data_IF_856686057221
#
_entry.id   IF_856686057221
#
_cell.length_a   1.000
_cell.length_b   1.000
_cell.length_c   1.000
_cell.angle_alpha   90.00
_cell.angle_beta   90.00
_cell.angle_gamma   90.00
#
_symmetry.space_group_name_H-M   'P 1'
#
loop_
_entity.id
_entity.type
_entity.pdbx_description
1 polymer ?
#
# COMPACT_ATOMS: atom_id res chain seq x y z
N UNK A 1 32.21 -14.85 17.27
CA UNK A 1 32.15 -13.32 16.50
C UNK A 1 30.49 -12.59 16.89
N UNK A 2 29.69 -13.44 15.97
CA UNK A 2 28.57 -12.77 16.48
C UNK A 2 27.90 -12.55 17.44
N UNK A 3 28.17 -13.39 18.95
CA UNK A 3 28.18 -13.38 19.92
C UNK A 3 28.21 -12.14 20.64
N UNK A 4 29.30 -11.19 20.30
CA UNK A 4 29.99 -10.17 20.56
C UNK A 4 29.28 -9.13 20.03
N UNK A 5 28.83 -8.91 19.11
CA UNK A 5 28.20 -7.85 18.15
C UNK A 5 28.26 -6.32 18.48
N UNK A 6 27.76 -6.80 20.11
CA UNK A 6 27.78 -5.58 20.81
C UNK A 6 29.05 -4.61 20.96
N UNK A 7 30.04 -5.24 21.42
CA UNK A 7 31.58 -5.46 21.84
C UNK A 7 32.30 -4.64 20.33
N UNK A 8 31.87 -4.86 19.11
CA UNK A 8 32.38 -4.44 17.68
C UNK A 8 32.02 -3.04 17.83
N UNK A 9 30.97 -3.03 18.00
CA UNK A 9 29.91 -1.59 17.30
C UNK A 9 30.01 -0.51 18.44
N UNK A 10 30.10 -1.03 19.73
CA UNK A 10 30.32 0.40 21.18
C UNK A 10 31.57 1.39 20.69
N UNK A 11 32.73 0.82 20.55
CA UNK A 11 34.28 1.70 19.65
C UNK A 11 33.52 2.45 18.38
N UNK A 12 32.81 2.50 17.85
CA UNK A 12 32.09 3.18 16.41
C UNK A 12 31.03 4.21 17.15
N UNK A 13 30.56 4.46 18.34
CA UNK A 13 29.01 5.00 18.58
C UNK A 13 30.06 6.30 19.06
N UNK A 14 29.31 7.21 18.43
CA UNK A 14 29.96 8.75 18.75
C UNK A 14 28.47 8.97 20.33
N UNK A 15 29.37 9.93 21.36
CA UNK A 15 28.83 9.38 22.50
C UNK A 15 27.21 10.38 22.80
N UNK A 16 26.66 10.91 21.71
CA UNK A 16 25.11 11.89 21.82
C UNK A 16 24.74 11.60 19.97
N UNK A 17 25.12 10.10 20.11
CA UNK A 17 24.39 10.11 18.22
C UNK A 17 23.20 8.70 18.87
N UNK A 18 21.77 8.91 18.63
CA UNK A 18 21.23 8.39 18.77
C UNK A 18 21.11 6.60 17.67
N UNK A 19 21.43 5.75 18.97
CA UNK A 19 21.53 4.58 17.90
C UNK A 19 20.08 3.71 17.72
N UNK A 20 19.90 3.05 16.60
CA UNK A 20 18.88 2.32 16.00
C UNK A 20 19.42 1.25 15.66
N UNK A 21 18.60 0.31 16.55
CA UNK A 21 18.74 -1.70 15.82
C UNK A 21 17.69 -1.76 15.31
N UNK A 22 17.78 -2.65 13.85
CA UNK A 22 17.06 -3.12 12.97
C UNK A 22 17.32 -4.41 12.88
N UNK A 23 16.37 -5.73 13.75
CA UNK A 23 16.31 -6.97 12.91
C UNK A 23 15.46 -7.14 10.92
N UNK A 24 16.45 -7.42 10.06
CA UNK A 24 15.64 -7.62 9.07
C UNK A 24 15.13 -9.01 8.97
N UNK A 25 14.73 -9.81 9.99
CA UNK A 25 14.28 -11.11 9.95
C UNK A 25 14.02 -11.22 11.31
N UNK A 26 14.11 -12.90 11.78
CA UNK A 26 14.01 -13.20 13.28
C UNK A 26 15.13 -12.60 14.28
N UNK A 27 14.05 -11.50 15.14
CA UNK A 27 14.43 -10.82 15.47
C UNK A 27 14.01 -11.43 17.54
N UNK A 28 14.95 -11.04 18.56
CA UNK A 28 14.58 -11.01 19.72
C UNK A 28 13.36 -11.23 20.28
N UNK A 29 12.75 -12.13 21.58
CA UNK A 29 11.76 -12.07 22.08
C UNK A 29 11.78 -10.75 22.40
N UNK A 30 12.30 -10.26 23.82
CA UNK A 30 12.63 -8.99 23.98
C UNK A 30 13.76 -7.99 22.89
N UNK A 31 13.56 -7.33 22.48
CA UNK A 31 14.30 -6.46 21.91
C UNK A 31 15.13 -5.79 22.73
N UNK A 32 14.88 -5.08 23.61
CA UNK A 32 15.42 -4.32 25.02
C UNK A 32 16.31 -5.10 25.85
N UNK A 33 16.26 -6.16 25.57
CA UNK A 33 17.49 -7.08 26.59
C UNK A 33 18.56 -7.72 25.61
N UNK A 34 18.01 -7.50 24.08
CA UNK A 34 19.46 -7.96 23.52
C UNK A 34 20.46 -7.14 23.39
N UNK A 35 21.74 -7.71 23.09
CA UNK A 35 22.66 -6.79 23.04
C UNK A 35 23.54 -5.62 22.48
N UNK A 36 22.86 -5.90 21.22
CA UNK A 36 22.21 -4.65 19.99
C UNK A 36 21.10 -3.44 21.01
N UNK A 37 20.19 -4.03 21.53
CA UNK A 37 18.97 -3.33 21.68
C UNK A 37 19.19 -2.79 22.83
N UNK A 38 20.00 -2.72 23.86
CA UNK A 38 20.59 -2.59 25.17
C UNK A 38 21.54 -1.35 24.51
N UNK A 39 22.10 -1.23 23.67
CA UNK A 39 22.48 -0.04 22.74
C UNK A 39 22.08 0.85 22.33
N UNK A 40 20.40 0.41 22.02
CA UNK A 40 19.94 1.33 21.04
C UNK A 40 18.13 2.37 21.63
N UNK A 41 18.13 3.30 21.03
CA UNK A 41 17.16 4.50 21.84
C UNK A 41 15.92 3.81 20.79
N UNK A 42 16.43 3.61 19.66
CA UNK A 42 15.10 2.81 18.66
C UNK A 42 15.31 1.68 18.32
N UNK A 43 14.60 0.65 18.39
CA UNK A 43 14.54 -0.96 18.05
C UNK A 43 13.14 -0.88 17.12
N UNK A 44 14.20 -1.58 15.95
CA UNK A 44 13.30 -2.05 14.67
C UNK A 44 13.05 -3.17 14.49
N UNK A 45 11.46 -4.21 14.33
CA UNK A 45 11.02 -5.90 14.00
C UNK A 45 10.69 -5.42 12.75
N UNK A 46 10.49 -6.57 12.13
CA UNK A 46 9.42 -6.67 10.99
C UNK A 46 8.55 -7.97 10.99
N UNK A 47 8.08 -8.48 11.60
CA UNK A 47 7.33 -9.65 11.61
C UNK A 47 6.76 -10.11 10.59
N UNK A 48 6.45 -8.88 9.17
CA UNK A 48 5.85 -9.34 7.91
C UNK A 48 6.97 -9.67 6.93
N UNK A 49 8.59 -9.56 7.29
CA UNK A 49 9.62 -10.26 6.76
C UNK A 49 10.12 -11.27 7.33
N UNK A 50 9.29 -12.32 8.04
CA UNK A 50 10.01 -13.59 8.81
C UNK A 50 8.88 -14.58 8.09
N UNK A 51 9.95 -15.89 7.81
CA UNK A 51 9.17 -17.13 7.76
C UNK A 51 8.56 -17.74 8.62
N UNK A 52 8.68 -17.35 9.77
CA UNK A 52 8.54 -17.44 11.44
C UNK A 52 8.01 -16.37 12.38
N UNK A 53 7.40 -15.69 11.86
CA UNK A 53 6.98 -14.52 12.78
C UNK A 53 6.44 -14.58 14.20
N UNK A 54 7.47 -14.11 15.65
CA UNK A 54 6.54 -14.35 16.24
C UNK A 54 4.97 -13.81 16.30
N UNK A 55 4.20 -14.22 17.46
CA UNK A 55 3.18 -13.70 17.77
C UNK A 55 2.62 -12.51 18.08
N UNK A 56 1.60 -11.71 17.96
CA UNK A 56 1.54 -9.83 18.69
C UNK A 56 1.90 -10.01 20.16
N UNK A 57 1.37 -11.76 20.23
CA UNK A 57 1.38 -11.32 22.06
C UNK A 57 2.41 -11.32 22.40
N UNK A 58 3.37 -12.56 22.00
CA UNK A 58 4.90 -12.51 21.99
C UNK A 58 5.53 -10.84 22.00
N UNK A 59 5.09 -10.47 20.62
CA UNK A 59 5.74 -8.76 20.99
C UNK A 59 5.08 -8.11 21.85
N UNK A 60 3.79 -7.89 22.40
CA UNK A 60 3.36 -7.26 23.75
C UNK A 60 4.51 -7.85 24.97
N UNK A 61 4.28 -8.84 25.28
CA UNK A 61 5.03 -9.63 25.79
C UNK A 61 6.73 -9.30 26.31
N UNK A 62 7.19 -8.92 25.00
CA UNK A 62 8.49 -8.32 25.66
C UNK A 62 8.82 -6.72 24.84
N UNK A 63 7.40 -6.35 24.76
CA UNK A 63 7.83 -4.65 24.10
C UNK A 63 8.09 -4.03 25.50
N UNK A 64 9.14 -2.85 24.99
CA UNK A 64 9.74 -1.94 25.24
C UNK A 64 9.57 -0.62 25.36
N UNK A 65 9.14 0.19 25.97
CA UNK A 65 9.33 1.87 24.99
C UNK A 65 10.52 2.23 23.82
N UNK A 66 10.30 2.88 22.76
CA UNK A 66 11.28 2.49 21.55
C UNK A 66 10.94 1.73 20.96
N UNK A 67 10.65 0.68 21.03
CA UNK A 67 10.65 -0.74 19.88
C UNK A 67 9.04 0.00 18.93
N UNK A 68 9.16 -0.62 17.69
CA UNK A 68 8.46 -0.41 16.54
C UNK A 68 8.44 -1.70 15.72
N UNK A 69 7.17 -2.41 15.23
CA UNK A 69 7.43 -3.22 13.92
C UNK A 69 6.96 -2.69 12.55
N UNK A 70 7.85 -3.03 11.83
CA UNK A 70 7.33 -2.26 10.01
C UNK A 70 6.20 -2.77 10.00
N UNK A 71 5.26 -3.76 10.26
CA UNK A 71 4.36 -3.96 10.09
C UNK A 71 2.98 -3.02 10.12
N UNK A 72 3.34 -2.20 11.45
CA UNK A 72 2.79 -1.08 12.09
C UNK A 72 2.86 0.06 11.36
N UNK A 73 4.26 0.07 10.42
CA UNK A 73 4.84 1.29 9.85
C UNK A 73 4.19 0.96 8.16
N UNK A 74 3.78 -0.51 8.15
CA UNK A 74 3.09 -0.37 7.00
C UNK A 74 2.03 0.04 6.77
N UNK A 75 0.80 0.24 7.90
CA UNK A 75 -0.39 0.55 8.37
C UNK A 75 -0.50 2.60 7.95
N UNK A 76 0.31 3.07 7.96
CA UNK A 76 0.22 4.32 8.20
C UNK A 76 -0.10 4.95 7.04
N UNK A 77 -0.53 4.25 5.55
CA UNK A 77 -0.95 5.15 4.79
C UNK A 77 -2.45 4.80 5.00
N UNK A 78 -2.75 3.67 5.17
CA UNK A 78 -4.15 2.91 5.60
C UNK A 78 -5.09 3.77 6.83
N UNK A 79 -4.09 3.87 8.03
CA UNK A 79 -4.69 4.67 8.71
C UNK A 79 -5.00 6.40 8.31
N UNK A 80 -4.15 7.12 7.68
CA UNK A 80 -4.20 8.28 6.89
C UNK A 80 -5.44 8.56 6.43
N UNK A 81 -5.57 7.42 5.16
CA UNK A 81 -6.72 7.89 4.37
C UNK A 81 -7.71 7.44 4.98
N UNK A 82 -7.88 6.13 6.28
CA UNK A 82 -9.47 6.53 6.37
C UNK A 82 -9.48 7.16 7.89
N UNK A 83 -8.79 7.61 8.38
CA UNK A 83 -8.86 9.27 9.32
C UNK A 83 -9.38 10.22 8.79
N UNK A 84 -8.98 10.65 7.29
CA UNK A 84 -9.14 11.67 6.43
C UNK A 84 -10.40 11.88 6.07
N UNK A 85 -11.09 10.12 5.47
CA UNK A 85 -12.13 9.88 4.97
C UNK A 85 -13.86 10.28 6.38
N UNK A 86 -13.12 10.01 7.42
CA UNK A 86 -13.85 10.12 8.51
C UNK A 86 -13.90 11.95 8.76
N UNK A 87 -13.02 12.40 8.78
CA UNK A 87 -13.42 13.80 8.76
C UNK A 87 -13.87 14.31 7.68
N UNK A 88 -14.51 13.90 6.53
CA UNK A 88 -14.84 14.36 5.39
C UNK A 88 -16.66 14.11 6.01
N UNK A 89 -16.32 12.87 5.85
CA UNK A 89 -17.91 12.19 6.43
C UNK A 89 -18.38 12.29 7.87
N UNK A 90 -18.63 13.09 8.95
CA UNK A 90 -18.53 12.81 10.15
C UNK A 90 -20.30 12.44 10.51
N UNK A 91 -19.72 10.65 10.48
CA UNK A 91 -20.71 9.52 11.21
C UNK A 91 -20.36 8.99 12.39
N UNK A 92 -21.22 7.99 13.04
CA UNK A 92 -21.11 6.99 13.60
C UNK A 92 -20.44 5.75 13.05
N UNK A 93 -19.35 5.33 13.03
CA UNK A 93 -18.77 4.04 12.70
C UNK A 93 -19.93 2.78 13.42
N UNK A 94 -20.36 1.96 13.33
CA UNK A 94 -20.97 0.80 13.75
C UNK A 94 -20.19 -0.74 13.77
N UNK A 95 -19.08 -0.77 12.58
CA UNK A 95 -18.89 -1.93 12.49
C UNK A 95 -17.68 -1.37 11.67
N UNK A 96 -16.72 -2.51 11.73
CA UNK A 96 -15.07 -2.67 10.81
C UNK A 96 -15.19 -3.65 10.35
N UNK A 97 -14.51 -4.35 8.98
CA UNK A 97 -14.56 -5.06 8.38
C UNK A 97 -13.19 -5.29 7.38
N UNK A 98 -11.75 -5.50 7.71
CA UNK A 98 -10.44 -5.28 7.46
C UNK A 98 -10.22 -6.68 6.42
N UNK A 99 -10.05 -6.53 5.03
CA UNK A 99 -9.57 -7.76 4.48
C UNK A 99 -8.21 -7.88 4.07
N UNK A 100 -7.35 -8.86 4.11
CA UNK A 100 -5.96 -9.02 4.01
C UNK A 100 -5.62 -10.30 3.25
N UNK A 101 -4.37 -10.55 2.66
CA UNK A 101 -3.49 -11.67 2.64
C UNK A 101 -3.69 -12.78 3.82
N UNK A 102 -3.97 -13.91 4.48
CA UNK A 102 -3.63 -14.75 5.55
C UNK A 102 -2.59 -14.65 5.96
N UNK A 103 -2.62 -14.84 7.29
CA UNK A 103 -1.24 -14.48 8.30
C UNK A 103 -0.57 -13.05 7.99
N UNK A 104 -1.37 -12.02 7.52
CA UNK A 104 -0.99 -10.72 7.75
C UNK A 104 -1.17 -10.10 9.23
N UNK A 105 0.39 -9.50 9.60
CA UNK A 105 0.37 -9.10 11.06
C UNK A 105 0.00 -7.41 11.02
N UNK A 106 -0.03 -6.44 9.67
CA UNK A 106 -0.34 -5.34 9.59
C UNK A 106 -2.06 -5.42 9.59
N UNK A 107 -2.30 -5.99 8.53
CA UNK A 107 -4.15 -6.07 9.15
C UNK A 107 -4.74 -6.52 10.35
N UNK A 108 -3.70 -7.39 11.39
CA UNK A 108 -4.12 -7.70 12.75
C UNK A 108 -4.15 -6.29 13.77
N UNK A 109 -3.04 -5.67 13.26
CA UNK A 109 -2.79 -4.34 14.00
C UNK A 109 -3.66 -3.47 13.55
N UNK A 110 -3.76 -3.14 12.31
CA UNK A 110 -4.85 -2.18 11.85
C UNK A 110 -6.17 -2.27 12.30
N UNK A 111 -6.67 -3.72 12.51
CA UNK A 111 -8.23 -3.67 12.98
C UNK A 111 -8.11 -3.59 14.32
N UNK A 112 -6.97 -4.05 15.52
CA UNK A 112 -6.90 -3.52 16.55
C UNK A 112 -7.40 -2.43 16.50
N UNK A 113 -6.38 -1.68 16.64
CA UNK A 113 -6.24 -0.05 15.92
C UNK A 113 -7.75 0.74 15.66
N UNK A 114 -8.48 0.32 14.89
CA UNK A 114 -10.06 0.39 14.24
C UNK A 114 -10.87 -0.04 15.74
N UNK A 115 -10.69 -1.23 15.99
CA UNK A 115 -11.89 -1.11 17.03
C UNK A 115 -11.71 -0.34 18.12
N UNK A 116 -9.87 -0.28 18.73
CA UNK A 116 -10.41 0.10 20.21
C UNK A 116 -10.02 2.12 19.63
N UNK A 117 -10.00 2.30 18.27
CA UNK A 117 -10.09 4.00 18.17
C UNK A 117 -11.65 4.17 18.43
N UNK A 118 -12.45 3.35 17.52
CA UNK A 118 -13.56 3.20 17.09
C UNK A 118 -14.84 2.98 18.19
N UNK A 119 -14.24 2.11 19.06
CA UNK A 119 -15.32 1.54 20.20
C UNK A 119 -16.36 0.47 19.30
N UNK A 120 -16.07 -0.23 18.17
CA UNK A 120 -16.73 -1.10 17.59
C UNK A 120 -16.18 -2.42 17.62
N UNK A 121 -17.46 -3.39 16.83
CA UNK A 121 -16.87 -4.68 16.11
C UNK A 121 -16.35 -4.69 15.23
N UNK A 122 -15.19 -5.50 15.25
CA UNK A 122 -14.03 -5.56 14.16
C UNK A 122 -13.78 -6.61 13.46
N UNK A 123 -14.05 -7.50 11.81
CA UNK A 123 -14.19 -8.62 11.36
C UNK A 123 -12.67 -8.52 10.67
N UNK A 124 -11.94 -9.88 10.76
CA UNK A 124 -11.08 -10.10 9.97
C UNK A 124 -11.30 -10.98 8.83
N UNK A 125 -11.06 -10.66 7.43
CA UNK A 125 -11.21 -11.59 6.51
C UNK A 125 -9.85 -11.66 5.38
N UNK A 126 -9.78 -13.52 4.83
CA UNK A 126 -8.49 -13.24 4.59
C UNK A 126 -9.13 -13.41 3.04
N UNK A 127 -8.12 -13.01 1.78
CA UNK A 127 -8.20 -12.97 0.36
C UNK A 127 -7.04 -13.46 -0.58
N UNK A 128 -7.05 -13.42 -1.76
CA UNK A 128 -5.96 -13.84 -2.40
C UNK A 128 -4.68 -12.76 -3.03
N UNK A 129 -5.44 -11.38 -2.41
CA UNK A 129 -4.45 -10.18 -2.80
C UNK A 129 -3.33 -10.29 -1.61
N UNK A 130 -2.47 -8.84 -2.76
CA UNK A 130 -1.11 -8.67 -1.60
C UNK A 130 -1.17 -7.50 -0.92
N UNK A 131 -1.07 -7.93 0.97
CA UNK A 131 -1.12 -7.18 1.93
C UNK A 131 -2.89 -7.31 2.23
N UNK A 132 -2.80 -5.95 3.10
CA UNK A 132 -4.34 -5.06 3.17
C UNK A 132 -4.48 -4.69 1.86
N UNK A 133 -5.67 -5.74 1.66
CA UNK A 133 -6.74 -5.18 0.29
C UNK A 133 -7.83 -4.51 0.83
N UNK A 134 -8.77 -4.36 1.98
CA UNK A 134 -9.88 -3.66 1.87
C UNK A 134 -9.90 -3.40 3.56
N UNK A 135 -10.81 -2.00 3.71
CA UNK A 135 -11.08 -1.73 4.80
C UNK A 135 -12.39 -1.48 4.63
N UNK A 136 -13.50 -1.67 5.22
CA UNK A 136 -14.89 -1.41 5.09
C UNK A 136 -15.28 -0.65 6.29
N UNK A 137 -15.82 0.68 6.51
CA UNK A 137 -16.61 1.11 7.52
C UNK A 137 -18.20 1.05 7.69
N UNK A 138 -18.87 -0.11 8.50
CA UNK A 138 -20.09 0.38 8.36
C UNK A 138 -20.67 1.45 8.98
N UNK A 139 -21.56 2.36 8.54
CA UNK A 139 -21.67 3.36 9.23
C UNK A 139 -23.78 3.51 8.65
N UNK A 140 -24.28 4.22 9.61
CA UNK A 140 -25.84 4.08 9.44
C UNK A 140 -26.22 5.29 8.76
N UNK A 141 -25.00 5.75 7.82
CA UNK A 141 -25.63 6.64 6.28
C UNK A 141 -25.08 5.76 5.15
N UNK A 142 -24.14 4.76 5.34
CA UNK A 142 -23.81 3.79 4.79
C UNK A 142 -22.50 3.29 4.90
N UNK A 143 -22.05 2.47 4.07
CA UNK A 143 -20.80 1.90 4.05
C UNK A 143 -19.47 2.97 3.10
N UNK A 144 -18.42 3.49 4.08
CA UNK A 144 -16.86 3.88 3.61
C UNK A 144 -15.97 2.61 3.71
N UNK A 145 -15.84 2.64 2.09
CA UNK A 145 -14.33 1.56 1.27
C UNK A 145 -13.59 1.96 1.14
N UNK A 146 -12.67 1.37 1.60
CA UNK A 146 -11.06 1.39 0.49
C UNK A 146 -10.60 0.50 0.61
N UNK A 147 -10.59 0.22 -0.95
CA UNK A 147 -10.32 -1.32 -1.77
C UNK A 147 -9.37 -0.87 -2.81
N UNK A 148 -7.84 -2.09 -2.28
CA UNK A 148 -6.76 -1.76 -3.01
C UNK A 148 -6.55 -3.81 -3.36
N UNK A 149 -6.82 -4.11 -4.46
CA UNK A 149 -7.04 -5.18 -4.76
C UNK A 149 -5.67 -5.52 -5.53
N UNK A 150 -4.60 -4.53 -6.31
CA UNK A 150 -3.88 -4.75 -6.60
C UNK A 150 -2.38 -4.70 -6.09
N UNK A 151 -3.14 -4.28 -5.07
CA UNK A 151 -1.39 -3.84 -4.38
C UNK A 151 -0.87 -2.23 -4.98
N UNK A 152 -1.37 -2.00 -5.90
CA UNK A 152 -1.27 -0.48 -6.29
C UNK A 152 -1.87 0.97 -6.30
N UNK A 153 -3.27 0.52 -6.70
CA UNK A 153 -4.01 1.95 -6.90
C UNK A 153 -5.48 1.27 -5.85
N UNK A 154 -5.59 2.43 -5.01
CA UNK A 154 -7.21 2.34 -4.24
C UNK A 154 -8.14 2.97 -4.45
N UNK A 155 -9.52 2.63 -4.52
CA UNK A 155 -10.43 3.09 -4.64
C UNK A 155 -11.49 3.62 -3.25
N UNK A 156 -11.17 5.00 -2.93
CA UNK A 156 -12.00 5.07 -1.93
C UNK A 156 -13.34 5.38 -2.15
N UNK A 157 -14.69 4.68 -1.82
CA UNK A 157 -15.93 4.55 -1.88
C UNK A 157 -16.07 5.34 -0.37
N UNK A 158 -17.38 6.53 -0.53
CA UNK A 158 -18.28 7.19 0.33
C UNK A 158 -19.37 7.32 0.01
N UNK A 159 -20.15 7.24 1.23
CA UNK A 159 -21.49 7.62 0.59
C UNK A 159 -22.54 8.81 0.17
N UNK A 160 -23.04 8.87 -0.97
CA UNK A 160 -23.70 9.84 -1.33
C UNK A 160 -22.14 10.43 -2.30
N UNK A 161 -21.39 10.36 -2.58
CA UNK A 161 -19.56 11.17 -3.60
C UNK A 161 -19.65 9.57 -3.92
N UNK A 162 -18.78 10.49 -5.53
CA UNK A 162 -17.91 9.64 -6.76
C UNK A 162 -17.25 9.14 -5.85
N UNK A 163 -16.56 7.78 -6.68
CA UNK A 163 -15.14 6.99 -5.72
C UNK A 163 -14.30 8.34 -6.01
N UNK A 164 -13.40 7.75 -5.25
CA UNK A 164 -12.23 8.66 -5.57
C UNK A 164 -10.92 7.60 -5.43
N UNK A 165 -9.94 7.55 -6.79
CA UNK A 165 -8.52 6.57 -7.04
C UNK A 165 -7.76 7.49 -6.06
N UNK A 166 -6.90 6.98 -5.00
CA UNK A 166 -5.77 7.31 -4.26
C UNK A 166 -4.99 6.42 -4.39
N UNK A 167 -3.64 6.74 -4.25
CA UNK A 167 -2.18 5.99 -4.46
C UNK A 167 -1.65 6.15 -2.94
N UNK A 168 -2.34 4.34 -2.75
CA UNK A 168 -1.58 3.57 -1.60
C UNK A 168 -1.00 2.31 -1.79
N UNK A 169 -0.08 2.46 -2.79
CA UNK A 169 1.08 1.89 -3.24
C UNK A 169 1.13 1.19 -2.35
N UNK A 170 1.88 -0.43 -2.00
CA UNK A 170 2.83 -0.65 -1.24
C UNK A 170 3.92 -0.34 -1.23
N UNK A 171 4.77 0.21 -0.17
CA UNK A 171 5.99 0.80 0.31
C UNK A 171 7.12 -0.10 0.33
N UNK A 172 7.77 0.05 -0.12
CA UNK A 172 9.17 -0.74 0.04
C UNK A 172 9.86 -0.11 1.06
N UNK A 173 10.72 -1.48 1.55
CA UNK A 173 11.55 -1.44 2.76
C UNK A 173 12.39 -0.04 3.12
N UNK A 174 12.92 0.63 2.07
CA UNK A 174 13.35 1.87 2.35
C UNK A 174 12.67 3.15 2.50
N UNK A 175 11.27 2.74 2.22
CA UNK A 175 9.96 3.69 2.52
C UNK A 175 9.86 3.34 3.84
N UNK A 176 9.87 2.66 4.26
CA UNK A 176 9.26 2.07 5.59
C UNK A 176 10.91 2.38 6.95
N UNK A 177 11.82 2.30 6.79
CA UNK A 177 12.91 2.49 7.39
C UNK A 177 13.24 4.17 7.68
N UNK A 178 12.42 4.90 6.37
CA UNK A 178 12.78 6.30 5.86
C UNK A 178 12.00 6.95 7.05
N UNK A 179 10.42 6.19 7.17
CA UNK A 179 9.64 6.72 8.38
C UNK A 179 10.58 6.36 9.90
N UNK A 180 10.16 4.95 10.16
CA UNK A 180 11.03 4.96 11.66
C UNK A 180 12.08 6.10 11.73
N UNK A 181 12.94 6.58 11.14
CA UNK A 181 14.29 6.85 11.28
C UNK A 181 14.29 8.55 11.31
N UNK A 182 12.89 9.56 10.88
CA UNK A 182 12.43 10.30 10.93
C UNK A 182 12.16 10.79 12.31
N UNK A 183 11.69 10.01 13.51
CA UNK A 183 11.04 10.31 14.50
C UNK A 183 11.19 8.75 15.62
N UNK A 184 12.30 9.29 16.41
CA UNK A 184 12.74 8.32 17.06
C UNK A 184 11.89 8.13 18.92
N UNK A 185 11.21 9.18 18.64
CA UNK A 185 10.53 8.84 20.41
C UNK A 185 9.71 7.84 19.98
N UNK A 186 9.18 7.25 21.49
CA UNK A 186 8.01 5.86 21.34
C UNK A 186 6.70 6.50 20.27
N UNK A 187 6.24 5.52 20.11
CA UNK A 187 4.97 5.52 19.53
C UNK A 187 4.09 4.83 20.00
N UNK A 188 3.59 6.07 21.19
CA UNK A 188 2.52 5.23 22.07
C UNK A 188 1.12 4.96 21.83
N UNK A 189 1.14 5.19 20.10
CA UNK A 189 -0.09 4.67 19.41
C UNK A 189 -0.16 2.75 19.02
N UNK A 190 1.04 2.71 18.76
CA UNK A 190 1.65 1.37 18.99
C UNK A 190 1.47 0.13 20.26
N UNK A 191 2.25 1.17 21.10
CA UNK A 191 2.23 0.42 22.21
C UNK A 191 0.83 0.31 22.91
N UNK A 192 -0.11 1.04 22.62
CA UNK A 192 -1.56 1.27 22.89
C UNK A 192 -2.50 -0.30 22.19
N UNK A 193 -1.87 0.08 21.09
CA UNK A 193 -2.48 -0.97 19.68
C UNK A 193 -1.74 -2.94 20.12
N UNK A 194 -0.71 -2.39 21.11
CA UNK A 194 0.16 -4.14 21.52
C UNK A 194 -0.84 -4.40 22.90
N UNK A 195 -1.42 -3.23 23.32
CA UNK A 195 -1.82 -3.62 24.88
C UNK A 195 -3.72 -4.41 24.21
N UNK A 196 -4.41 -3.63 23.11
CA UNK A 196 -5.48 -4.12 22.87
C UNK A 196 -5.58 -5.76 22.07
N UNK A 197 -4.37 -6.20 21.82
CA UNK A 197 -4.45 -7.59 20.87
C UNK A 197 -5.06 -8.70 22.02
N UNK A 198 -4.90 -8.99 22.84
CA UNK A 198 -5.72 -9.47 24.13
C UNK A 198 -7.40 -9.16 23.80
N UNK A 199 -7.97 -8.02 23.57
CA UNK A 199 -9.05 -7.97 24.16
C UNK A 199 -9.96 -8.04 22.53
N UNK A 200 -9.19 -7.78 21.65
CA UNK A 200 -10.02 -7.88 20.02
C UNK A 200 -10.04 -9.54 20.01
N UNK A 201 -10.78 -10.31 19.86
CA UNK A 201 -10.65 -11.54 19.54
C UNK A 201 -10.61 -12.21 18.13
N UNK A 202 -8.94 -11.82 17.62
CA UNK A 202 -8.42 -11.80 16.18
C UNK A 202 -8.89 -13.38 15.60
N UNK A 203 -9.04 -14.17 16.29
CA UNK A 203 -9.49 -15.59 16.00
C UNK A 203 -10.84 -15.67 15.31
N UNK A 204 -11.57 -14.94 15.31
CA UNK A 204 -12.96 -14.86 14.56
C UNK A 204 -12.67 -14.31 13.15
N UNK A 205 -11.77 -15.42 12.56
CA UNK A 205 -11.23 -15.10 10.86
C UNK A 205 -12.64 -15.63 10.41
N UNK A 206 -13.85 -15.28 10.00
CA UNK A 206 -14.87 -15.61 9.32
C UNK A 206 -14.32 -16.19 8.07
N UNK A 207 -14.12 -17.77 8.01
CA UNK A 207 -14.07 -18.19 6.67
C UNK A 207 -15.43 -18.37 5.87
N UNK A 208 -15.26 -17.02 4.83
CA UNK A 208 -16.50 -16.48 4.24
C UNK A 208 -16.01 -17.64 2.60
N UNK A 209 -16.65 -18.67 2.76
CA UNK A 209 -16.34 -18.78 1.47
C UNK A 209 -17.30 -17.98 0.29
N UNK A 210 -16.68 -17.46 -0.65
CA UNK A 210 -17.30 -16.61 -1.68
C UNK A 210 -18.79 -17.35 -1.95
N UNK A 211 -19.91 -16.44 -1.71
CA UNK A 211 -21.15 -17.16 -2.44
C UNK A 211 -20.58 -17.08 -3.66
N UNK A 212 -21.40 -17.29 -4.53
CA UNK A 212 -20.88 -18.28 -6.27
C UNK A 212 -21.50 -16.50 -6.57
N UNK A 213 -20.77 -15.17 -6.77
CA UNK A 213 -21.20 -14.45 -8.13
C UNK A 213 -22.23 -14.82 -9.43
N UNK A 214 -23.89 -14.68 -8.84
CA UNK A 214 -24.13 -14.90 -10.04
C UNK A 214 -23.82 -13.72 -10.64
N UNK A 215 -23.52 -14.26 -12.53
CA UNK A 215 -23.53 -13.34 -13.88
C UNK A 215 -24.25 -12.46 -13.64
N UNK A 216 -24.03 -11.30 -13.05
CA UNK A 216 -24.89 -10.20 -13.83
C UNK A 216 -24.85 -9.72 -15.32
N UNK A 217 -25.29 -10.50 -16.22
CA UNK A 217 -25.52 -10.06 -17.53
C UNK A 217 -25.68 -8.41 -17.65
N UNK A 218 -24.57 -8.02 -17.98
CA UNK A 218 -24.94 -6.44 -18.64
C UNK A 218 -25.36 -6.74 -20.03
N UNK A 219 -26.65 -6.15 -20.28
CA UNK A 219 -27.90 -6.25 -21.36
C UNK A 219 -27.43 -5.22 -22.01
N UNK A 220 -26.12 -4.37 -22.95
CA UNK A 220 -26.04 -3.49 -23.76
C UNK A 220 -26.87 -3.64 -24.71
N UNK A 221 -28.60 -3.09 -24.44
CA UNK A 221 -29.21 -2.65 -25.53
C UNK A 221 -29.22 -1.36 -25.97
N UNK A 222 -28.15 -1.81 -27.40
CA UNK A 222 -27.93 -0.37 -28.29
C UNK A 222 -29.50 -0.69 -29.51
N UNK A 223 -29.46 0.90 -28.70
CA UNK A 223 -31.10 1.72 -29.63
C UNK A 223 -30.28 1.96 -31.21
N UNK A 224 -30.43 1.00 -32.09
CA UNK A 224 -30.42 1.53 -33.40
C UNK A 224 -31.54 1.97 -34.04
N UNK A 225 -31.34 3.50 -34.40
CA UNK A 225 -32.31 4.49 -35.03
C UNK A 225 -32.21 4.41 -36.53
N UNK A 226 -33.16 3.37 -36.91
CA UNK A 226 -33.13 3.57 -38.29
C UNK A 226 -33.77 4.55 -39.37
N UNK A 227 -32.63 4.94 -39.90
CA UNK A 227 -32.76 5.90 -41.34
C UNK A 227 -32.59 5.13 -42.69
N UNK A 228 -33.64 5.35 -43.54
CA UNK A 228 -33.44 4.57 -44.81
C UNK A 228 -32.65 4.53 -45.89
N UNK A 229 -31.85 3.37 -46.28
CA UNK A 229 -30.60 3.48 -47.24
C UNK A 229 -30.27 4.20 -48.40
N UNK A 230 -29.91 5.12 -48.64
CA UNK A 230 -29.46 5.80 -49.90
C UNK A 230 -28.29 4.95 -50.59
N UNK A 231 -28.39 4.77 -51.99
CA UNK A 231 -27.58 4.09 -52.11
C UNK A 231 -26.35 4.33 -53.05
N UNK A 232 -25.12 3.59 -52.91
CA UNK A 232 -23.75 3.91 -53.20
C UNK A 232 -23.37 2.94 -54.84
N UNK A 233 -23.44 3.94 -55.49
CA UNK A 233 -22.44 2.94 -56.93
C UNK A 233 -21.70 2.20 -56.30
N UNK A 234 -21.09 1.47 -57.90
CA UNK A 234 -19.95 0.52 -57.63
C UNK A 234 -18.93 0.54 -58.65
N UNK A 235 -17.16 0.59 -58.59
CA UNK A 235 -16.59 -0.02 -59.56
C UNK A 235 -16.73 0.49 -60.75
N UNK A 236 -15.33 0.47 -61.49
CA UNK A 236 -14.36 -0.17 -61.27
C UNK A 236 -12.87 1.06 -61.28
N UNK A 237 -11.32 -0.42 -61.55
CA UNK A 237 -9.97 0.31 -61.47
C UNK A 237 -10.20 -0.15 -63.41
N UNK A 238 -8.90 -0.04 -64.07
CA UNK A 238 -7.07 0.17 -63.23
C UNK A 238 -6.83 0.68 -64.77
N UNK A 239 -5.10 0.60 -65.25
CA UNK A 239 -4.14 0.60 -64.61
C UNK A 239 -2.69 1.65 -64.70
N UNK A 240 -1.91 1.67 -64.31
CA UNK A 240 -0.17 1.54 -64.89
C UNK A 240 0.09 2.97 -65.28
N UNK A 241 1.01 3.06 -65.00
CA UNK A 241 2.52 3.24 -65.74
C UNK A 241 2.80 4.96 -66.74
N UNK A 242 3.49 6.08 -67.01
CA UNK A 242 4.67 6.97 -67.57
C UNK A 242 5.14 7.72 -66.67
N UNK A 243 6.24 7.72 -66.10
CA UNK A 243 8.00 8.15 -67.27
C UNK A 243 7.82 9.30 -67.73
N UNK A 244 8.34 10.21 -67.32
CA UNK A 244 9.98 11.29 -67.42
C UNK A 244 9.66 12.57 -69.03
N UNK A 245 9.39 13.45 -68.79
CA UNK A 245 10.62 14.44 -69.23
C UNK A 245 10.35 15.60 -69.40
N UNK A 246 11.28 16.93 -68.67
CA UNK A 246 11.40 18.03 -69.48
C UNK A 246 13.16 18.67 -69.05
N UNK A 247 14.03 18.13 -70.24
CA UNK A 247 15.15 18.94 -69.51
C UNK A 247 15.25 20.40 -69.58
N UNK A 248 16.96 21.30 -69.39
CA UNK A 248 17.60 22.40 -69.92
C UNK A 248 17.04 23.41 -69.19
N UNK A 249 18.08 24.83 -68.92
CA UNK A 249 19.27 24.86 -69.23
C UNK A 249 20.27 25.18 -68.11
N UNK A 250 21.52 24.98 -67.87
CA UNK A 250 22.28 25.57 -68.13
C UNK A 250 22.73 26.18 -66.39
N UNK A 251 23.65 26.93 -65.63
CA UNK A 251 25.38 26.46 -65.29
C UNK A 251 25.37 26.41 -63.81
N UNK A 252 26.67 25.61 -63.37
CA UNK A 252 27.52 25.46 -63.54
C UNK A 252 28.81 27.42 -63.04
N UNK A 253 29.45 27.34 -62.37
CA UNK A 253 30.22 26.51 -61.27
C UNK A 253 30.88 27.58 -59.39
N UNK A 254 31.47 26.54 -59.49
CA UNK A 254 32.39 26.81 -58.71
C UNK A 254 33.16 28.28 -58.52
N UNK A 255 33.43 28.94 -57.06
CA UNK A 255 34.62 28.79 -56.40
C UNK A 255 35.11 29.26 -55.06
N UNK A 256 35.48 28.80 -53.75
CA UNK A 256 36.29 29.88 -52.92
C UNK A 256 37.70 29.91 -53.09
N UNK A 257 38.74 30.73 -52.32
CA UNK A 257 38.31 30.86 -50.95
C UNK A 257 39.15 32.54 -51.00
N UNK A 258 39.34 33.21 -49.80
CA UNK A 258 40.38 33.95 -48.55
C UNK A 258 39.86 35.52 -48.94
N UNK A 259 40.73 36.15 -48.51
CA UNK A 259 41.29 36.31 -46.70
C UNK A 259 41.01 37.39 -45.97
N UNK A 260 41.37 37.46 -45.16
CA UNK A 260 41.46 38.59 -44.02
C UNK A 260 40.77 39.85 -43.79
N UNK A 261 41.27 41.02 -43.12
CA UNK A 261 42.46 41.02 -42.34
C UNK A 261 42.48 40.78 -40.95
#
# INVERSE_FOLDING_TARGET
LADHADAVVLPLLLPDTPVVTWWPAESPADPADAPLGKLAMRRITDASGTHQPSSLEERLRGYSPGDTDLAWTRCTPWRSMLAAALDQLPCTVESVKVTAEIDNPSSTLLAVWLGWRLNVPVTLSTDKGPGITGVHLGTGKGEISLARPDGMLAVLSMPDQPDRHVALKRRELADLLTEELRRLDVDETYEEVLRHITDHDVSAIDEVTPAPAQPATITVTAQATEGPLGSLPRDPAEPAEQVAQQQKLDGDARDKPGDAP
#
